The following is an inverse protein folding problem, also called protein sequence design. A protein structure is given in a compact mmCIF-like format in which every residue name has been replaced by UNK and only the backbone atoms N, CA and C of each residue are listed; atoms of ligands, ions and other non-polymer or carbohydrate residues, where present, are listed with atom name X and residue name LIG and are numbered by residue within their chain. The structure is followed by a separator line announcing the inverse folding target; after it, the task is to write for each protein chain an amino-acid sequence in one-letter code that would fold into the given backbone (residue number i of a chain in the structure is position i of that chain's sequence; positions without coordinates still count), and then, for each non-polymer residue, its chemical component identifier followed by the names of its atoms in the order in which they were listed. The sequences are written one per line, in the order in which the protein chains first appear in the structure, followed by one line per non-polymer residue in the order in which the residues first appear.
data_IF_499762875830
#
_entry.id   IF_499762875830
#
_cell.length_a   1.000
_cell.length_b   1.000
_cell.length_c   1.000
_cell.angle_alpha   90.00
_cell.angle_beta   90.00
_cell.angle_gamma   90.00
#
_symmetry.space_group_name_H-M   'P 1'
#
loop_
_entity.id
_entity.type
_entity.pdbx_description
1 polymer ?
#
# COMPACT_ATOMS: atom_id res chain seq x y z
N UNK A 1 12.43 -7.08 -24.62
CA UNK A 1 12.72 -5.97 -23.96
C UNK A 1 13.66 -5.74 -23.52
N UNK A 2 14.76 -5.15 -23.99
CA UNK A 2 16.13 -4.68 -23.88
C UNK A 2 16.57 -3.75 -22.75
N UNK A 3 17.41 -4.39 -22.12
CA UNK A 3 17.88 -2.74 -20.48
C UNK A 3 19.12 -2.03 -21.42
N UNK A 4 18.96 -1.14 -21.78
CA UNK A 4 20.19 -0.19 -22.09
C UNK A 4 21.17 -0.10 -20.88
N UNK A 5 22.00 -0.77 -20.94
CA UNK A 5 23.51 -0.58 -20.18
C UNK A 5 24.02 0.77 -19.12
N UNK A 6 23.37 1.47 -20.16
CA UNK A 6 23.96 2.99 -19.76
C UNK A 6 22.76 3.89 -18.82
N UNK A 7 22.00 3.30 -19.56
CA UNK A 7 20.85 4.10 -18.23
C UNK A 7 20.63 3.28 -16.93
N UNK A 8 21.50 1.85 -17.50
CA UNK A 8 21.17 1.03 -16.14
C UNK A 8 22.43 1.79 -15.35
N UNK A 9 23.21 1.72 -15.77
CA UNK A 9 24.48 2.35 -14.91
C UNK A 9 24.06 3.80 -14.29
N UNK A 10 23.66 4.90 -14.96
CA UNK A 10 22.66 6.05 -14.36
C UNK A 10 22.01 6.08 -13.48
N UNK A 11 20.41 5.29 -13.69
CA UNK A 11 19.65 4.81 -12.90
C UNK A 11 20.44 4.21 -11.05
N UNK A 12 22.01 3.66 -11.24
CA UNK A 12 22.24 2.71 -10.33
C UNK A 12 22.70 3.98 -9.43
N UNK A 13 23.83 5.14 -10.18
CA UNK A 13 24.04 6.08 -9.86
C UNK A 13 23.23 6.96 -8.80
N UNK A 14 22.04 7.06 -8.96
CA UNK A 14 20.80 8.05 -9.07
C UNK A 14 20.44 7.03 -7.72
N UNK A 15 20.56 5.87 -8.28
CA UNK A 15 19.65 5.18 -6.46
C UNK A 15 20.80 5.31 -5.12
N UNK A 16 22.12 5.17 -5.33
CA UNK A 16 23.21 5.54 -4.64
C UNK A 16 22.76 6.72 -4.16
N UNK A 17 22.79 7.98 -4.94
CA UNK A 17 22.98 9.35 -4.26
C UNK A 17 21.45 9.42 -3.64
N UNK A 18 20.71 9.51 -3.88
CA UNK A 18 19.25 9.65 -3.46
C UNK A 18 19.00 8.79 -2.10
N UNK A 19 19.53 7.78 -2.12
CA UNK A 19 19.93 7.04 -0.48
C UNK A 19 20.39 7.25 0.34
N UNK A 20 21.82 8.09 -0.14
CA UNK A 20 22.40 8.87 1.14
C UNK A 20 22.11 10.09 1.24
N UNK A 21 20.83 10.75 0.42
CA UNK A 21 20.48 11.98 1.10
C UNK A 21 18.95 11.53 1.43
N UNK A 22 18.46 10.59 1.23
CA UNK A 22 17.24 10.06 2.25
C UNK A 22 17.45 9.71 3.44
N UNK A 23 18.86 8.97 3.62
CA UNK A 23 19.20 8.61 5.34
C UNK A 23 19.50 9.58 5.80
N UNK A 24 20.31 10.57 4.87
CA UNK A 24 20.71 12.57 5.71
C UNK A 24 19.35 12.97 6.13
N UNK A 25 18.23 12.82 5.56
CA UNK A 25 17.09 13.70 5.49
C UNK A 25 16.78 12.82 7.12
N UNK A 26 16.16 11.10 6.79
CA UNK A 26 15.20 10.47 7.90
C UNK A 26 16.02 10.19 9.15
N UNK A 27 15.65 10.93 10.15
CA UNK A 27 16.11 10.28 11.47
C UNK A 27 15.37 9.41 12.12
N UNK A 28 15.79 8.34 12.17
CA UNK A 28 15.46 7.14 13.31
C UNK A 28 14.86 6.52 12.58
N UNK A 29 14.86 4.78 13.06
CA UNK A 29 14.59 4.07 12.14
C UNK A 29 12.90 4.15 11.35
N UNK A 30 12.14 4.52 11.89
CA UNK A 30 10.62 4.57 11.23
C UNK A 30 10.88 5.87 10.14
N UNK A 31 10.98 6.87 10.17
CA UNK A 31 11.28 8.11 9.16
C UNK A 31 12.34 7.11 7.75
N UNK A 32 13.00 6.48 8.12
CA UNK A 32 14.14 5.40 7.26
C UNK A 32 13.32 4.50 6.68
N UNK A 33 12.44 3.81 7.23
CA UNK A 33 11.74 3.15 7.00
C UNK A 33 11.09 3.02 5.96
N UNK A 34 10.28 4.17 6.27
CA UNK A 34 8.41 4.80 5.37
C UNK A 34 9.51 5.48 3.79
N UNK A 35 10.87 6.14 4.05
CA UNK A 35 11.11 7.04 2.78
C UNK A 35 12.20 6.28 2.28
N UNK A 36 12.38 5.13 2.33
CA UNK A 36 13.04 3.76 1.50
C UNK A 36 12.21 2.98 1.42
N UNK A 37 11.06 3.33 1.47
CA UNK A 37 10.02 2.21 1.50
C UNK A 37 9.32 3.18 0.04
N UNK A 38 8.96 4.46 0.28
CA UNK A 38 8.69 4.66 -0.77
C UNK A 38 9.67 5.15 -2.28
N UNK A 39 10.43 5.30 -1.97
CA UNK A 39 12.17 5.40 -2.82
C UNK A 39 12.02 3.61 -3.32
N UNK A 40 12.37 3.03 -2.69
CA UNK A 40 12.40 1.73 -3.35
C UNK A 40 11.23 0.84 -4.17
N UNK A 41 9.99 1.33 -3.70
CA UNK A 41 9.17 1.18 -4.03
C UNK A 41 8.91 1.90 -5.68
N UNK A 42 9.25 2.88 -5.61
CA UNK A 42 9.52 3.65 -6.98
C UNK A 42 10.47 3.45 -8.21
N UNK A 43 11.90 3.09 -7.25
CA UNK A 43 12.62 2.83 -8.16
C UNK A 43 12.31 1.69 -8.98
N UNK A 44 11.91 0.30 -8.45
CA UNK A 44 11.38 -0.56 -8.48
C UNK A 44 10.41 -0.55 -9.53
N UNK A 45 8.50 0.15 -9.67
CA UNK A 45 8.19 -0.28 -10.07
C UNK A 45 7.85 0.77 -11.14
N UNK A 46 8.52 1.73 -11.15
CA UNK A 46 9.17 2.99 -12.24
C UNK A 46 10.11 3.21 -12.64
N UNK A 47 10.97 3.62 -12.32
CA UNK A 47 12.43 4.28 -12.17
C UNK A 47 13.22 2.67 -13.16
N UNK A 48 13.09 1.57 -12.75
CA UNK A 48 14.05 0.20 -13.68
C UNK A 48 13.05 0.22 -15.24
N UNK A 49 11.71 0.88 -15.36
CA UNK A 49 11.29 0.75 -16.30
C UNK A 49 11.70 2.00 -17.18
N UNK A 50 12.32 2.64 -17.07
CA UNK A 50 12.89 4.09 -17.62
C UNK A 50 14.19 3.59 -18.50
N UNK A 51 14.88 2.47 -17.94
CA UNK A 51 16.18 1.91 -18.64
C UNK A 51 15.77 1.20 -19.65
N UNK A 52 14.94 1.04 -20.31
CA UNK A 52 14.38 0.32 -21.55
C UNK A 52 15.20 1.05 -22.76
N UNK A 53 15.56 -0.09 -23.96
CA UNK A 53 15.71 1.29 -25.00
C UNK A 53 14.96 1.54 -25.18
N UNK A 54 13.84 1.32 -25.76
CA UNK A 54 12.48 1.84 -26.38
C UNK A 54 12.16 3.16 -25.17
N UNK A 55 12.24 3.15 -23.91
CA UNK A 55 12.23 4.47 -23.38
C UNK A 55 12.55 5.87 -23.63
N UNK A 56 12.12 6.89 -23.36
CA UNK A 56 13.08 8.11 -24.12
C UNK A 56 13.94 8.73 -22.80
N UNK A 57 15.21 8.90 -22.88
CA UNK A 57 16.10 9.41 -21.60
C UNK A 57 15.90 10.24 -20.67
N UNK A 58 14.79 11.13 -21.37
CA UNK A 58 14.35 12.33 -20.56
C UNK A 58 13.38 11.80 -19.49
N UNK A 59 12.76 10.32 -19.41
CA UNK A 59 11.96 9.90 -18.61
C UNK A 59 12.73 9.51 -16.92
N UNK A 60 14.11 9.01 -17.48
CA UNK A 60 15.34 8.38 -16.31
C UNK A 60 15.33 10.11 -15.73
N UNK A 61 15.43 11.58 -16.31
CA UNK A 61 16.35 12.44 -15.73
C UNK A 61 14.72 12.84 -15.27
N UNK A 62 13.50 12.73 -15.10
CA UNK A 62 12.55 12.58 -14.78
C UNK A 62 11.89 12.31 -13.26
N UNK A 63 12.20 10.81 -13.79
CA UNK A 63 12.60 10.00 -12.60
C UNK A 63 13.62 10.13 -11.10
N UNK A 64 14.58 10.72 -11.55
CA UNK A 64 15.53 11.56 -10.58
C UNK A 64 15.22 12.61 -10.46
N UNK A 65 14.83 13.56 -10.74
CA UNK A 65 13.73 14.99 -10.36
C UNK A 65 12.19 14.43 -9.31
N UNK A 66 11.79 13.98 -9.89
CA UNK A 66 10.58 12.60 -9.09
C UNK A 66 10.84 12.34 -7.68
N UNK A 67 11.79 11.92 -7.61
CA UNK A 67 12.50 11.25 -6.27
C UNK A 67 12.93 12.58 -5.53
N UNK A 68 13.61 13.66 -5.89
CA UNK A 68 14.13 14.31 -5.40
C UNK A 68 13.11 15.15 -4.65
N UNK A 69 12.26 15.18 -5.40
CA UNK A 69 10.91 16.16 -4.72
C UNK A 69 10.12 15.34 -4.11
N UNK A 70 10.03 13.76 -3.97
CA UNK A 70 9.77 13.37 -2.56
C UNK A 70 10.47 13.31 -1.56
N UNK A 71 12.28 13.38 -1.99
CA UNK A 71 12.98 13.43 -0.56
C UNK A 71 12.78 14.80 0.02
N UNK A 72 12.43 15.88 -0.62
CA UNK A 72 12.03 17.72 -0.02
C UNK A 72 11.23 17.45 0.51
N UNK A 73 9.64 16.97 -0.40
CA UNK A 73 8.66 16.75 0.44
C UNK A 73 8.56 16.09 1.48
N UNK A 74 9.35 14.99 1.76
CA UNK A 74 9.44 14.47 3.33
C UNK A 74 9.73 15.15 4.31
N UNK A 75 10.88 15.88 4.01
CA UNK A 75 11.62 16.83 4.33
C UNK A 75 10.65 17.88 5.05
N UNK A 76 10.04 18.51 4.33
CA UNK A 76 8.99 19.38 4.30
C UNK A 76 7.83 18.40 5.48
N UNK A 77 6.90 17.39 5.11
CA UNK A 77 5.94 17.07 6.15
C UNK A 77 6.88 16.54 7.25
N UNK A 78 7.63 16.27 7.33
CA UNK A 78 7.85 16.10 8.82
C UNK A 78 8.28 17.28 9.98
N UNK A 79 9.17 18.24 9.40
CA UNK A 79 9.15 19.78 10.00
C UNK A 79 8.08 20.19 10.46
N UNK A 80 6.60 20.12 9.15
CA UNK A 80 5.58 21.07 9.77
C UNK A 80 4.34 20.23 10.55
N UNK A 81 5.19 18.58 10.53
CA UNK A 81 4.04 17.54 11.87
C UNK A 81 4.80 17.17 12.74
N UNK A 82 5.98 18.06 13.02
CA UNK A 82 6.90 17.43 14.50
C UNK A 82 5.88 17.67 15.78
N UNK A 83 5.17 19.23 15.39
CA UNK A 83 4.86 19.83 17.31
C UNK A 83 3.21 18.49 16.77
N UNK A 84 2.70 18.19 15.82
CA UNK A 84 1.47 17.24 15.55
C UNK A 84 2.09 15.81 16.54
N UNK A 85 3.36 15.49 16.09
CA UNK A 85 3.82 14.14 16.46
C UNK A 85 4.19 14.30 18.28
N UNK A 86 4.74 15.46 18.31
CA UNK A 86 4.93 15.11 20.34
C UNK A 86 4.04 15.34 20.61
N UNK A 87 2.93 16.14 20.35
CA UNK A 87 1.06 15.61 21.02
C UNK A 87 1.06 14.47 21.02
N UNK A 88 0.62 13.61 19.93
CA UNK A 88 0.01 12.25 19.67
C UNK A 88 1.23 11.67 19.86
N UNK A 89 2.33 12.08 20.39
CA UNK A 89 3.27 10.41 21.41
C UNK A 89 2.94 10.66 22.51
N UNK A 90 3.01 11.92 23.12
CA UNK A 90 2.17 11.75 24.24
C UNK A 90 0.99 11.50 24.87
N UNK A 91 -0.15 11.90 24.16
CA UNK A 91 -1.35 11.51 24.54
C UNK A 91 -1.72 9.70 24.20
N UNK A 92 -0.79 9.63 22.85
CA UNK A 92 -1.11 7.80 22.64
C UNK A 92 -0.54 7.00 23.85
N UNK A 93 0.82 7.57 24.20
CA UNK A 93 1.68 6.91 25.00
C UNK A 93 0.83 6.58 26.46
N UNK A 94 0.11 8.00 26.98
CA UNK A 94 -0.24 7.48 28.18
C UNK A 94 -1.90 6.98 28.30
N UNK A 95 -2.51 6.44 26.91
CA UNK A 95 -3.42 5.69 26.88
C UNK A 95 -3.53 4.37 26.58
N UNK A 96 -2.20 3.88 26.13
CA UNK A 96 -1.93 2.35 25.85
C UNK A 96 -0.64 2.25 27.54
N UNK A 97 -0.39 3.18 28.08
CA UNK A 97 -0.13 3.00 29.96
C UNK A 97 -1.08 2.96 30.69
N UNK A 98 -1.89 3.26 30.71
CA UNK A 98 -3.35 3.15 31.18
C UNK A 98 -4.82 1.86 30.87
N UNK A 99 -4.46 1.02 29.75
CA UNK A 99 -4.73 0.62 28.87
C UNK A 99 -4.31 -1.20 29.42
N UNK A 100 -5.19 -1.88 29.59
CA UNK A 100 -4.97 -3.39 29.37
C UNK A 100 -4.59 -3.80 27.95
N UNK A 101 -3.41 -3.72 27.70
CA UNK A 101 -2.65 -3.85 26.51
C UNK A 101 -2.84 -5.55 25.60
N UNK A 102 -3.14 -6.51 26.27
CA UNK A 102 -4.01 -7.67 25.84
C UNK A 102 -4.88 -7.51 25.36
N UNK A 103 -5.50 -7.34 26.47
CA UNK A 103 -7.93 -7.15 26.25
C UNK A 103 -7.47 -6.29 24.82
N UNK A 104 -7.05 -5.10 24.53
CA UNK A 104 -6.86 -4.15 23.47
C UNK A 104 -6.97 -5.02 22.12
N UNK A 105 -5.51 -6.04 22.15
CA UNK A 105 -5.04 -6.85 21.35
C UNK A 105 -6.48 -7.69 21.07
N UNK A 106 -6.75 -8.28 21.81
CA UNK A 106 -7.68 -9.15 21.68
C UNK A 106 -9.34 -8.83 21.07
N UNK A 107 -9.56 -7.68 21.54
CA UNK A 107 -10.38 -7.26 20.96
C UNK A 107 -10.90 -6.30 19.53
N UNK A 108 -9.34 -5.88 19.52
CA UNK A 108 -9.52 -5.33 17.75
C UNK A 108 -9.43 -6.67 16.93
N UNK A 109 -8.80 -7.19 17.48
CA UNK A 109 -8.47 -8.82 16.20
C UNK A 109 -9.75 -9.39 15.98
N UNK A 110 -10.26 -9.78 17.35
CA UNK A 110 -11.46 -10.71 17.24
C UNK A 110 -12.71 -9.29 16.52
N UNK A 111 -12.33 -8.59 16.50
CA UNK A 111 -13.44 -7.22 15.56
C UNK A 111 -13.30 -7.34 14.36
N UNK A 112 -12.09 -7.56 14.13
CA UNK A 112 -11.28 -7.45 12.69
C UNK A 112 -11.69 -8.91 11.91
N UNK A 113 -11.84 -10.13 12.86
CA UNK A 113 -12.40 -11.30 12.40
C UNK A 113 -13.35 -11.43 12.22
N UNK A 114 -14.68 -11.06 12.74
CA UNK A 114 -15.72 -10.90 13.10
C UNK A 114 -16.42 -10.38 11.99
N UNK A 115 -15.70 -9.15 11.44
CA UNK A 115 -16.09 -8.20 10.22
C UNK A 115 -15.77 -9.28 8.69
N UNK A 116 -14.71 -9.90 9.08
CA UNK A 116 -14.42 -11.05 7.94
C UNK A 116 -15.45 -12.34 7.78
N UNK A 117 -16.20 -12.88 8.87
CA UNK A 117 -16.98 -13.60 9.04
C UNK A 117 -18.06 -13.18 8.93
N UNK A 118 -18.33 -12.23 9.05
CA UNK A 118 -19.52 -11.81 8.94
C UNK A 118 -20.32 -11.78 6.99
N UNK A 119 -18.83 -11.52 6.33
CA UNK A 119 -19.01 -11.55 4.81
C UNK A 119 -19.44 -13.10 4.49
N UNK A 120 -19.48 -14.17 5.71
CA UNK A 120 -19.54 -15.41 4.72
C UNK A 120 -20.83 -15.59 5.58
N UNK A 121 -21.21 -14.56 6.41
CA UNK A 121 -22.80 -15.18 6.97
C UNK A 121 -24.14 -14.67 6.05
N UNK A 122 -23.64 -13.14 5.96
CA UNK A 122 -24.44 -12.86 5.50
C UNK A 122 -24.09 -11.87 3.81
N UNK A 123 -24.55 -11.82 2.71
CA UNK A 123 -26.35 -11.80 2.35
C UNK A 123 -26.64 -12.96 2.74
N UNK A 124 -25.85 -14.08 2.46
CA UNK A 124 -26.25 -15.66 1.93
C UNK A 124 -24.88 -16.36 3.12
N UNK A 125 -25.73 -17.11 3.35
CA UNK A 125 -24.62 -18.67 4.57
C UNK A 125 -23.95 -19.44 3.88
N UNK A 126 -22.23 -18.94 3.75
CA UNK A 126 -21.77 -19.48 3.24
C UNK A 126 -20.67 -20.13 3.79
N UNK A 127 -20.75 -20.39 5.47
CA UNK A 127 -19.45 -21.07 6.50
C UNK A 127 -18.83 -22.11 6.09
N UNK A 128 -19.96 -23.27 5.36
CA UNK A 128 -19.75 -24.25 4.50
C UNK A 128 -18.43 -24.50 3.94
N UNK A 129 -17.95 -23.18 3.04
CA UNK A 129 -16.95 -22.96 2.23
C UNK A 129 -15.76 -22.70 2.77
N UNK A 130 -15.38 -22.76 4.53
CA UNK A 130 -14.66 -22.46 5.01
C UNK A 130 -13.73 -24.00 5.28
N UNK A 131 -14.39 -24.96 4.88
CA UNK A 131 -14.14 -26.32 4.78
C UNK A 131 -14.00 -27.00 3.40
N UNK A 132 -14.51 -26.34 2.22
CA UNK A 132 -14.35 -26.61 0.58
C UNK A 132 -14.09 -25.20 0.07
N UNK A 133 -13.03 -24.33 -0.15
CA UNK A 133 -12.99 -22.89 -0.55
C UNK A 133 -13.23 -23.22 -2.17
N UNK A 134 -13.67 -22.20 -2.45
CA UNK A 134 -13.75 -22.17 -3.82
C UNK A 134 -12.65 -22.03 -4.87
N UNK A 135 -12.76 -22.95 -6.05
CA UNK A 135 -11.49 -22.09 -7.08
C UNK A 135 -11.21 -20.57 -7.36
N UNK A 136 -10.12 -20.53 -7.07
CA UNK A 136 -9.67 -19.18 -7.80
C UNK A 136 -10.19 -18.55 -8.88
N UNK A 137 -10.85 -17.02 -8.88
CA UNK A 137 -11.34 -16.62 -10.09
C UNK A 137 -11.23 -15.26 -10.21
N UNK A 138 -10.60 -14.74 -10.99
CA UNK A 138 -10.29 -13.03 -11.14
C UNK A 138 -11.80 -12.67 -12.02
N UNK A 139 -12.14 -13.75 -12.86
CA UNK A 139 -13.09 -12.55 -13.77
C UNK A 139 -14.33 -12.55 -12.21
N UNK A 140 -14.91 -13.26 -11.67
CA UNK A 140 -15.51 -12.99 -10.80
C UNK A 140 -15.65 -12.30 -9.52
N UNK A 141 -14.41 -12.15 -9.19
CA UNK A 141 -14.00 -10.99 -8.68
C UNK A 141 -14.21 -9.69 -9.08
N UNK A 142 -13.80 -9.59 -10.58
CA UNK A 142 -13.65 -7.94 -11.03
C UNK A 142 -14.84 -7.80 -11.37
N UNK A 143 -16.02 -8.77 -12.22
CA UNK A 143 -17.58 -8.63 -12.24
C UNK A 143 -17.93 -7.89 -10.92
N UNK A 144 -17.60 -8.50 -9.96
CA UNK A 144 -18.55 -8.38 -8.45
C UNK A 144 -17.92 -6.42 -8.49
N UNK A 145 -17.02 -6.27 -8.93
CA UNK A 145 -16.81 -4.49 -8.46
C UNK A 145 -17.79 -3.32 -9.02
N UNK A 146 -18.14 -4.41 -10.36
CA UNK A 146 -19.17 -3.00 -11.34
C UNK A 146 -20.66 -3.13 -10.58
N UNK A 147 -20.95 -4.76 -10.18
CA UNK A 147 -22.52 -4.84 -9.80
C UNK A 147 -22.36 -4.03 -8.40
N UNK A 148 -22.62 -3.12 -7.88
CA UNK A 148 -22.83 -2.68 -6.52
C UNK A 148 -24.17 -3.22 -6.34
N UNK A 149 -24.59 -4.66 -5.58
CA UNK A 149 -25.54 -4.96 -5.10
C UNK A 149 -25.19 -5.04 -3.34
N UNK A 150 -24.59 -4.35 -3.08
CA UNK A 150 -24.12 -4.22 -1.35
C UNK A 150 -25.33 -3.75 -0.86
N UNK A 151 -25.98 -4.54 0.20
CA UNK A 151 -27.03 -4.03 0.90
C UNK A 151 -26.47 -3.19 1.86
N UNK A 152 -27.06 -2.01 2.53
CA UNK A 152 -26.64 -1.09 3.59
C UNK A 152 -26.09 -1.63 4.78
N UNK A 153 -26.57 -2.83 5.35
CA UNK A 153 -25.48 -3.61 6.34
C UNK A 153 -23.96 -4.07 5.96
N UNK A 154 -24.06 -4.28 4.76
CA UNK A 154 -22.92 -4.78 4.15
C UNK A 154 -21.72 -3.49 3.95
N UNK A 155 -22.34 -2.23 3.51
CA UNK A 155 -21.80 -1.58 3.24
C UNK A 155 -21.18 -0.79 4.40
N UNK A 156 -22.24 -0.88 5.73
CA UNK A 156 -21.44 -0.66 7.21
C UNK A 156 -20.48 -1.12 7.57
N UNK A 157 -20.54 -2.48 7.37
CA UNK A 157 -19.64 -3.91 7.93
C UNK A 157 -18.21 -3.46 7.14
N UNK A 158 -18.19 -3.29 5.79
CA UNK A 158 -16.87 -2.93 5.05
C UNK A 158 -16.53 -1.83 5.37
N UNK A 159 -17.30 -0.80 5.70
CA UNK A 159 -16.57 0.59 6.85
C UNK A 159 -16.24 0.06 7.67
N UNK A 160 -16.50 -0.66 8.84
CA UNK A 160 -16.14 -1.00 10.36
C UNK A 160 -14.79 -1.17 9.67
N UNK A 161 -14.58 -2.33 9.28
CA UNK A 161 -13.17 -3.37 8.59
C UNK A 161 -12.77 -2.01 8.06
N UNK A 162 -12.57 -1.03 7.37
CA UNK A 162 -11.46 -0.41 6.92
C UNK A 162 -11.19 0.75 8.07
N UNK A 163 -12.23 0.96 8.61
CA UNK A 163 -11.53 1.93 9.82
C UNK A 163 -11.17 1.37 11.03
N UNK A 164 -11.13 -0.07 11.06
CA UNK A 164 -10.13 -0.89 11.42
C UNK A 164 -8.95 -1.19 11.43
N UNK A 165 -8.72 -0.92 10.65
CA UNK A 165 -7.09 -1.23 9.97
C UNK A 165 -5.76 -0.61 10.60
N UNK A 166 -5.80 0.59 11.25
CA UNK A 166 -4.96 0.79 11.77
C UNK A 166 -4.54 0.59 13.24
N UNK A 167 -5.76 0.28 13.74
CA UNK A 167 -6.16 -0.19 15.22
C UNK A 167 -5.29 -1.37 15.28
N UNK A 168 -5.80 -2.54 14.07
CA UNK A 168 -5.08 -4.18 14.03
C UNK A 168 -3.80 -4.15 13.61
N UNK A 169 -3.52 -3.43 13.20
CA UNK A 169 -1.30 -3.06 13.28
C UNK A 169 -1.27 -2.79 14.43
N UNK A 170 -1.90 -1.81 15.24
CA UNK A 170 -1.33 -1.71 16.42
C UNK A 170 -1.14 -2.76 17.52
N UNK A 171 -3.15 -3.64 17.15
CA UNK A 171 -3.28 -4.33 18.13
C UNK A 171 -1.97 -5.41 17.95
N UNK A 172 -1.30 -5.79 16.44
CA UNK A 172 -0.49 -6.63 16.16
C UNK A 172 1.18 -6.34 17.06
N UNK A 173 1.44 -4.90 17.38
CA UNK A 173 2.50 -5.14 18.10
C UNK A 173 2.74 -5.57 19.64
N UNK A 174 1.20 -5.85 20.04
CA UNK A 174 1.25 -6.58 21.80
C UNK A 174 1.95 -8.30 21.31
N UNK A 175 1.78 -8.80 19.78
CA UNK A 175 2.43 -9.94 19.75
C UNK A 175 2.91 -10.20 18.74
N UNK A 176 3.74 -9.33 18.35
CA UNK A 176 5.62 -9.04 17.80
C UNK A 176 6.38 -9.93 18.19
N UNK A 177 6.55 -10.49 19.56
CA UNK A 177 7.21 -11.60 19.92
C UNK A 177 7.08 -12.72 19.26
N UNK A 178 5.82 -13.06 19.41
CA UNK A 178 4.78 -14.37 18.76
C UNK A 178 4.62 -14.69 17.55
N UNK A 179 5.80 -14.46 16.76
CA UNK A 179 5.91 -14.57 15.24
C UNK A 179 5.14 -15.81 14.61
N UNK A 180 4.65 -17.01 15.15
CA UNK A 180 3.45 -17.84 14.90
C UNK A 180 2.54 -17.64 14.88
N UNK A 181 2.05 -16.63 16.24
CA UNK A 181 0.52 -16.07 16.49
C UNK A 181 0.67 -14.85 15.81
N UNK A 182 1.24 -14.45 15.30
CA UNK A 182 1.11 -13.06 14.00
C UNK A 182 1.29 -14.04 12.55
N UNK A 183 1.98 -14.77 12.25
CA UNK A 183 1.61 -15.06 10.84
C UNK A 183 -0.04 -15.98 10.76
N UNK A 184 -0.21 -16.58 12.13
CA UNK A 184 -1.64 -17.28 12.29
C UNK A 184 -2.61 -15.90 11.95
N UNK A 185 -2.83 -14.68 12.75
CA UNK A 185 -3.44 -14.02 12.37
C UNK A 185 -3.31 -13.33 11.39
N UNK A 186 -2.22 -13.05 10.67
CA UNK A 186 -2.66 -12.58 9.06
C UNK A 186 -3.15 -14.09 8.25
N UNK A 187 -2.28 -14.66 8.27
CA UNK A 187 -3.35 -15.82 7.61
C UNK A 187 -4.57 -16.02 8.04
N UNK A 188 -5.49 -16.44 8.85
CA UNK A 188 -6.66 -16.51 8.87
C UNK A 188 -7.32 -15.57 8.63
N UNK A 189 -7.01 -14.30 8.33
CA UNK A 189 -7.62 -12.97 8.17
C UNK A 189 -7.65 -13.25 6.47
N UNK A 190 -6.29 -13.66 5.67
CA UNK A 190 -6.67 -13.86 4.60
C UNK A 190 -7.30 -14.92 4.33
N UNK A 191 -6.99 -15.66 4.68
CA UNK A 191 -7.60 -17.07 4.37
C UNK A 191 -8.82 -17.20 4.16
N UNK A 192 -10.05 -16.19 5.06
CA UNK A 192 -11.50 -15.93 5.22
C UNK A 192 -11.54 -14.73 3.78
N UNK A 193 -10.84 -13.83 3.65
CA UNK A 193 -10.97 -12.95 2.56
C UNK A 193 -11.10 -13.55 1.23
N UNK A 194 -9.81 -14.94 1.25
CA UNK A 194 -10.30 -15.96 0.00
C UNK A 194 -11.46 -16.16 -0.15
N UNK A 195 -11.67 -17.05 0.94
CA UNK A 195 -13.30 -17.87 0.72
C UNK A 195 -14.17 -17.10 0.51
N UNK A 196 -14.08 -15.90 0.87
CA UNK A 196 -15.35 -14.89 0.68
C UNK A 196 -15.71 -14.24 -0.82
N UNK A 197 -13.91 -14.25 -1.07
CA UNK A 197 -13.67 -13.18 -2.53
C UNK A 197 -13.50 -14.61 -3.61
N UNK A 198 -13.15 -15.63 -3.37
CA UNK A 198 -12.33 -16.73 -4.00
C UNK A 198 -11.05 -15.95 -5.04
N UNK A 199 -10.85 -15.21 -3.94
CA UNK A 199 -9.39 -14.60 -5.02
C UNK A 199 -9.26 -13.74 -4.17
N UNK A 200 -7.12 -13.65 -4.25
CA UNK A 200 -6.59 -13.09 -3.06
C UNK A 200 -5.75 -12.19 -4.64
N UNK A 201 -5.44 -11.03 -4.15
CA UNK A 201 -4.55 -10.38 -5.40
C UNK A 201 -2.67 -10.76 -4.90
N UNK A 202 -2.17 -11.01 -5.44
CA UNK A 202 -0.63 -11.16 -5.45
C UNK A 202 -0.04 -10.36 -4.70
N UNK A 203 -0.26 -9.00 -4.55
CA UNK A 203 0.30 -7.87 -3.94
C UNK A 203 0.12 -7.85 -2.85
N UNK A 204 -1.20 -8.93 -2.03
CA UNK A 204 -1.78 -8.71 -1.00
C UNK A 204 -0.86 -9.49 -0.17
N UNK A 205 -0.77 -10.79 -0.69
CA UNK A 205 0.29 -11.91 -0.32
C UNK A 205 1.91 -11.35 -0.23
N UNK A 206 2.47 -10.75 -0.77
CA UNK A 206 3.28 -9.81 -1.28
C UNK A 206 3.69 -9.29 0.35
N UNK A 207 2.54 -8.21 0.41
CA UNK A 207 2.35 -6.80 1.57
C UNK A 207 2.60 -8.09 2.83
N UNK A 208 1.68 -8.78 3.14
CA UNK A 208 2.07 -9.79 4.40
C UNK A 208 3.12 -10.46 4.54
N UNK A 209 3.61 -10.65 3.67
CA UNK A 209 5.01 -11.56 3.56
C UNK A 209 6.08 -10.47 3.60
N UNK A 210 6.11 -9.20 3.44
CA UNK A 210 7.16 -8.17 4.00
C UNK A 210 6.51 -7.58 5.50
N UNK A 211 5.39 -7.45 5.69
CA UNK A 211 4.69 -6.83 7.20
C UNK A 211 5.60 -8.26 7.80
N UNK A 212 5.45 -9.38 7.97
CA UNK A 212 5.84 -10.41 8.11
C UNK A 212 7.70 -10.11 8.50
N UNK A 213 8.28 -10.22 7.39
CA UNK A 213 9.58 -9.82 7.37
C UNK A 213 10.37 -9.01 7.74
N UNK A 214 9.81 -7.70 7.84
CA UNK A 214 9.90 -6.56 8.41
C UNK A 214 9.63 -6.35 9.71
N UNK A 215 8.68 -7.11 10.53
CA UNK A 215 8.50 -7.23 12.00
C UNK A 215 9.60 -8.16 12.77
N UNK A 216 9.66 -9.29 12.08
CA UNK A 216 11.33 -10.14 12.94
C UNK A 216 12.50 -9.66 12.07
N UNK A 217 12.66 -8.84 11.15
CA UNK A 217 13.86 -7.87 11.03
C UNK A 217 13.72 -6.86 12.09
N UNK A 218 13.30 -6.29 12.65
CA UNK A 218 13.17 -5.11 13.62
C UNK A 218 13.34 -5.99 14.88
N UNK A 219 12.39 -6.98 15.01
CA UNK A 219 12.72 -7.74 16.66
C UNK A 219 13.77 -8.81 16.71
N UNK A 220 14.42 -9.48 15.38
CA UNK A 220 15.05 -10.38 15.92
C UNK A 220 16.31 -10.01 15.08
N UNK A 221 17.69 -8.98 15.82
CA UNK A 221 18.65 -8.50 14.72
C UNK A 221 19.53 -9.57 14.28
N UNK A 222 19.84 -10.82 15.62
CA UNK A 222 20.37 -11.84 15.23
C UNK A 222 20.39 -12.90 13.55
N UNK A 223 18.69 -12.66 13.43
CA UNK A 223 17.94 -13.38 12.13
C UNK A 223 19.00 -12.19 10.77
N UNK A 224 18.71 -11.46 11.16
CA UNK A 224 18.73 -10.31 9.85
C UNK A 224 19.70 -10.75 8.59
N UNK A 225 20.72 -11.13 8.69
CA UNK A 225 21.68 -12.05 8.33
C UNK A 225 21.04 -13.31 6.87
N UNK A 226 20.77 -14.32 8.58
CA UNK A 226 20.22 -15.64 7.32
C UNK A 226 19.16 -15.38 6.73
N UNK A 227 17.80 -14.19 7.42
CA UNK A 227 16.58 -13.33 6.32
C UNK A 227 16.96 -13.43 4.84
N UNK A 228 18.24 -12.23 5.10
CA UNK A 228 19.01 -11.89 3.56
C UNK A 228 18.99 -12.96 3.00
N UNK A 229 19.83 -13.71 3.51
CA UNK A 229 20.57 -15.61 2.05
C UNK A 229 19.32 -15.94 2.28
N UNK A 230 18.32 -16.25 3.17
CA UNK A 230 17.37 -17.24 2.85
C UNK A 230 16.20 -16.27 1.87
N UNK A 231 15.70 -15.31 1.63
CA UNK A 231 15.36 -14.40 0.77
C UNK A 231 15.58 -14.31 -0.35
N UNK A 232 16.83 -14.35 -0.55
CA UNK A 232 17.88 -14.55 -1.93
C UNK A 232 17.62 -15.38 -2.47
N UNK A 233 18.14 -16.49 -1.98
CA UNK A 233 17.71 -17.87 -2.17
C UNK A 233 16.27 -18.05 -2.45
N UNK A 234 15.44 -17.55 -1.73
CA UNK A 234 13.84 -18.18 -2.50
C UNK A 234 13.35 -17.17 -3.05
N UNK A 235 13.74 -15.98 -3.97
CA UNK A 235 13.13 -15.34 -4.51
C UNK A 235 12.73 -16.28 -5.93
N UNK A 236 13.82 -16.56 -6.85
CA UNK A 236 13.61 -17.56 -7.47
C UNK A 236 12.32 -18.01 -7.87
N UNK A 237 12.17 -19.18 -6.60
CA UNK A 237 11.38 -19.76 -6.24
C UNK A 237 9.89 -18.83 -6.25
N UNK A 238 10.32 -17.96 -5.36
CA UNK A 238 8.99 -17.51 -4.55
C UNK A 238 8.14 -16.54 -5.84
N UNK A 239 8.82 -16.17 -6.94
CA UNK A 239 8.82 -15.32 -8.41
C UNK A 239 7.96 -15.96 -9.44
N UNK A 240 8.28 -17.67 -9.48
CA UNK A 240 7.92 -18.42 -10.31
C UNK A 240 6.84 -18.79 -9.73
N UNK A 241 6.31 -19.29 -8.33
CA UNK A 241 5.14 -19.83 -7.48
C UNK A 241 3.94 -18.48 -8.06
N UNK A 242 4.88 -17.18 -7.90
CA UNK A 242 3.73 -15.93 -8.12
C UNK A 242 3.24 -15.84 -9.81
N UNK A 243 4.34 -16.46 -10.39
CA UNK A 243 3.91 -16.44 -12.41
C UNK A 243 2.99 -17.89 -12.34
N UNK A 244 3.18 -18.49 -12.04
CA UNK A 244 2.24 -19.60 -11.36
C UNK A 244 0.80 -18.97 -11.31
N UNK A 245 0.56 -18.37 -10.13
CA UNK A 245 -0.16 -18.10 -9.17
C UNK A 245 -1.28 -17.16 -10.31
N UNK A 246 -0.43 -16.41 -11.05
CA UNK A 246 -1.34 -15.61 -12.16
C UNK A 246 -1.67 -15.78 -13.04
N UNK A 247 -1.37 -17.06 -13.37
CA UNK A 247 -1.74 -17.95 -14.72
C UNK A 247 -3.29 -18.38 -14.30
N UNK A 248 -3.05 -19.58 -13.37
CA UNK A 248 -4.48 -20.49 -12.50
C UNK A 248 -5.29 -19.57 -11.97
N UNK A 249 -5.47 -18.17 -11.85
CA UNK A 249 -6.60 -17.53 -11.42
C UNK A 249 -7.09 -16.81 -12.59
N UNK A 250 -6.31 -16.78 -13.83
CA UNK A 250 -7.15 -16.47 -14.80
C UNK A 250 -7.07 -17.64 -15.67
N UNK A 251 -7.65 -18.32 -15.30
CA UNK A 251 -8.23 -20.01 -15.84
C UNK A 251 -7.34 -20.42 -16.74
N UNK A 252 -5.57 -20.16 -16.85
CA UNK A 252 -4.93 -20.90 -17.50
C UNK A 252 -3.70 -21.33 -17.09
N UNK A 253 -3.37 -22.62 -18.02
CA UNK A 253 -1.94 -23.40 -17.21
C UNK A 253 -0.95 -22.13 -17.74
N UNK A 254 0.01 -22.42 -16.60
CA UNK A 254 1.24 -21.94 -16.73
C UNK A 254 2.09 -22.37 -17.77
N UNK A 255 2.62 -22.23 -18.70
CA UNK A 255 3.24 -22.69 -19.72
C UNK A 255 4.66 -22.20 -20.12
N UNK A 256 5.61 -21.45 -18.73
CA UNK A 256 6.54 -21.31 -18.82
C UNK A 256 7.77 -22.24 -18.75
N UNK A 257 9.21 -21.68 -18.90
CA UNK A 257 10.49 -22.65 -19.21
C UNK A 257 10.71 -22.92 -17.64
N UNK A 258 10.06 -23.43 -17.19
CA UNK A 258 10.82 -23.85 -15.63
C UNK A 258 10.84 -22.31 -14.76
N UNK A 259 11.60 -22.71 -13.00
CA UNK A 259 11.48 -21.75 -12.38
C UNK A 259 12.39 -20.43 -13.16
N UNK A 260 13.05 -20.31 -13.34
CA UNK A 260 13.80 -18.79 -14.13
C UNK A 260 12.91 -18.38 -15.07
N UNK A 261 12.37 -19.11 -15.70
CA UNK A 261 11.33 -18.42 -16.65
C UNK A 261 10.32 -17.20 -16.05
N UNK A 262 9.88 -18.28 -15.11
CA UNK A 262 8.51 -17.16 -14.32
C UNK A 262 9.41 -16.47 -13.33
N UNK A 263 10.47 -16.89 -13.19
CA UNK A 263 11.22 -15.44 -12.07
C UNK A 263 11.51 -14.23 -13.15
N UNK A 264 11.74 -14.53 -14.18
CA UNK A 264 11.90 -13.31 -14.97
C UNK A 264 10.52 -12.49 -15.87
N UNK A 265 9.59 -13.60 -15.77
CA UNK A 265 8.12 -13.02 -16.58
C UNK A 265 7.83 -11.89 -14.80
N UNK A 266 7.63 -12.56 -13.90
CA UNK A 266 6.91 -11.79 -12.45
C UNK A 266 7.89 -10.47 -12.69
N UNK A 267 9.40 -10.57 -12.74
CA UNK A 267 10.45 -9.15 -12.52
C UNK A 267 10.08 -8.18 -14.12
N UNK A 268 9.60 -8.80 -15.20
CA UNK A 268 9.50 -8.14 -16.10
C UNK A 268 7.93 -7.22 -16.31
N UNK A 269 6.65 -8.48 -15.47
CA UNK A 269 5.67 -7.79 -15.18
C UNK A 269 5.73 -6.78 -14.24
N UNK A 270 6.40 -6.67 -13.23
CA UNK A 270 6.08 -5.70 -12.47
C UNK A 270 7.25 -4.82 -12.68
N UNK A 271 8.41 -4.33 -13.58
CA UNK A 271 9.08 -3.27 -14.73
C UNK A 271 8.93 -2.66 -15.19
N UNK A 272 7.73 -3.35 -16.16
CA UNK A 272 7.67 -2.62 -17.83
C UNK A 272 5.74 -1.75 -17.73
N UNK A 273 5.45 -1.34 -16.12
CA UNK A 273 3.99 -0.39 -16.17
C UNK A 273 4.38 0.88 -17.52
N UNK A 274 5.57 1.34 -17.50
CA UNK A 274 5.79 2.59 -18.92
C UNK A 274 6.06 2.03 -19.78
N UNK A 275 6.24 0.90 -20.20
CA UNK A 275 6.44 0.57 -21.33
C UNK A 275 5.40 0.01 -21.82
N UNK A 276 4.44 -0.91 -20.85
CA UNK A 276 2.85 -1.58 -21.12
C UNK A 276 1.46 -0.54 -21.63
N UNK A 277 1.55 0.81 -20.95
CA UNK A 277 0.96 1.81 -20.67
C UNK A 277 1.38 3.20 -20.44
N UNK A 278 2.01 3.76 -20.10
CA UNK A 278 3.12 4.70 -19.21
C UNK A 278 3.21 5.74 -20.93
N UNK A 279 4.43 5.51 -21.60
CA UNK A 279 4.18 5.92 -22.58
C UNK A 279 3.27 6.49 -23.42
N UNK A 280 2.13 5.81 -23.93
CA UNK A 280 1.16 5.95 -24.04
C UNK A 280 0.15 6.85 -23.96
N UNK A 281 -0.37 6.67 -22.41
CA UNK A 281 -0.31 7.96 -21.59
C UNK A 281 0.40 9.58 -22.01
N UNK A 282 1.95 9.33 -21.28
CA UNK A 282 2.34 10.60 -21.68
C UNK A 282 2.28 11.22 -23.18
N UNK A 283 2.74 10.64 -24.21
CA UNK A 283 2.05 10.59 -25.65
C UNK A 283 1.01 11.34 -26.13
N UNK A 284 0.10 10.93 -25.07
CA UNK A 284 -1.15 11.72 -25.40
C UNK A 284 -1.54 12.80 -24.95
N UNK A 285 -0.59 13.61 -24.55
CA UNK A 285 -0.76 14.66 -23.55
C UNK A 285 -2.12 14.73 -22.87
N UNK A 286 -2.99 14.08 -22.76
CA UNK A 286 -3.31 14.42 -21.96
C UNK A 286 -3.88 14.67 -20.47
N UNK A 287 -4.61 15.42 -19.95
CA UNK A 287 -3.86 15.42 -18.31
C UNK A 287 -5.15 15.57 -17.40
N UNK A 288 -5.30 15.10 -16.19
CA UNK A 288 -6.77 14.98 -15.46
C UNK A 288 -7.47 16.38 -15.09
N UNK A 289 -8.51 16.41 -15.23
CA UNK A 289 -9.71 17.55 -14.72
C UNK A 289 -9.00 17.66 -13.23
N UNK A 290 -8.06 19.21 -13.22
CA UNK A 290 -7.81 19.36 -11.85
C UNK A 290 -8.69 19.24 -10.92
N UNK A 291 -10.02 20.24 -11.55
CA UNK A 291 -11.33 20.54 -10.55
C UNK A 291 -11.82 19.01 -10.06
N UNK A 292 -11.77 18.73 -10.93
CA UNK A 292 -12.28 17.31 -10.35
C UNK A 292 -11.26 16.01 -9.78
N UNK A 293 -9.73 16.60 -9.68
CA UNK A 293 -9.18 15.77 -9.02
C UNK A 293 -8.81 16.51 -7.58
N UNK A 294 -9.13 18.04 -7.42
CA UNK A 294 -9.44 18.51 -6.25
C UNK A 294 -10.18 18.17 -5.32
N UNK A 295 -11.41 18.02 -6.42
CA UNK A 295 -12.54 17.65 -5.45
C UNK A 295 -12.44 16.18 -5.06
N UNK A 296 -12.20 15.29 -5.46
CA UNK A 296 -11.92 13.78 -5.36
C UNK A 296 -11.23 13.87 -4.11
N UNK A 297 -10.10 13.98 -3.95
CA UNK A 297 -8.79 14.81 -2.79
C UNK A 297 -10.04 14.69 -1.69
N UNK A 298 -10.63 16.03 -1.82
CA UNK A 298 -11.13 16.68 -0.92
C UNK A 298 -12.35 15.83 0.13
N UNK A 299 -13.27 15.50 -1.27
CA UNK A 299 -13.68 14.05 -0.51
C UNK A 299 -14.02 12.31 -0.05
N UNK A 300 -12.44 12.31 -0.57
CA UNK A 300 -11.66 11.21 0.22
C UNK A 300 -11.83 11.05 1.78
N UNK A 301 -12.34 10.98 2.82
CA UNK A 301 -12.83 11.17 4.02
C UNK A 301 -14.59 10.59 4.17
N UNK A 302 -15.14 11.29 2.92
CA UNK A 302 -16.50 10.75 3.37
C UNK A 302 -16.45 9.43 2.61
N UNK A 303 -17.28 8.81 3.25
CA UNK A 303 -17.45 7.41 2.57
C UNK A 303 -18.47 7.22 0.99
N UNK A 304 -18.28 6.37 0.57
CA UNK A 304 -18.71 6.36 -0.88
C UNK A 304 -19.94 6.21 -1.09
N UNK A 305 -20.64 5.28 -0.52
CA UNK A 305 -22.00 5.03 -0.23
C UNK A 305 -23.02 6.60 0.54
N UNK A 306 -21.99 7.15 0.79
CA UNK A 306 -22.77 8.67 1.20
C UNK A 306 -22.86 9.74 0.11
N UNK A 307 -21.06 9.41 -1.10
CA UNK A 307 -20.71 10.76 -1.75
C UNK A 307 -21.52 10.67 -2.94
N UNK A 308 -22.39 9.49 -3.10
CA UNK A 308 -23.48 9.45 -4.77
C UNK A 308 -23.06 9.52 -5.64
N UNK A 309 -22.90 9.98 -6.71
CA UNK A 309 -22.27 10.05 -8.03
C UNK A 309 -21.90 11.45 -8.03
N UNK A 310 -21.03 12.11 -7.16
CA UNK A 310 -20.36 13.43 -7.81
C UNK A 310 -19.01 12.56 -8.78
N UNK A 311 -19.04 13.91 -9.76
CA UNK A 311 -18.02 13.55 -10.69
C UNK A 311 -16.92 14.02 -10.16
N UNK A 312 -16.24 12.93 -9.20
CA UNK A 312 -14.96 13.07 -9.06
C UNK A 312 -14.24 12.48 -10.00
N UNK A 313 -12.94 12.65 -10.12
CA UNK A 313 -11.86 12.11 -11.25
C UNK A 313 -11.06 10.43 -10.24
N UNK A 314 -11.32 9.65 -11.22
CA UNK A 314 -11.26 8.72 -10.92
C UNK A 314 -9.57 8.18 -11.72
N UNK A 315 -8.91 8.47 -11.20
CA UNK A 315 -7.24 8.74 -12.02
C UNK A 315 -7.08 7.34 -12.67
N UNK A 316 -7.04 6.26 -11.92
CA UNK A 316 -6.60 5.03 -12.63
C UNK A 316 -8.03 4.11 -13.36
N UNK A 317 -8.99 4.78 -13.69
CA UNK A 317 -9.83 4.43 -14.73
C UNK A 317 -9.95 5.23 -16.31
N UNK A 318 -9.08 6.62 -15.81
CA UNK A 318 -9.68 7.42 -16.49
C UNK A 318 -8.40 6.93 -17.45
N UNK A 319 -6.70 6.92 -16.73
CA UNK A 319 -5.49 6.31 -17.36
C UNK A 319 -5.85 4.80 -18.21
N UNK A 320 -6.80 4.17 -17.81
CA UNK A 320 -6.56 2.69 -18.56
C UNK A 320 -7.61 2.90 -19.30
N UNK A 321 -9.21 3.80 -19.50
CA UNK A 321 -9.39 4.24 -20.36
C UNK A 321 -9.09 4.92 -21.77
N UNK A 322 -8.17 5.83 -21.40
CA UNK A 322 -7.32 6.07 -22.50
C UNK A 322 -5.87 5.36 -23.26
N UNK A 323 -5.61 4.15 -22.14
CA UNK A 323 -4.82 3.09 -23.02
C UNK A 323 -5.33 2.13 -23.72
N UNK A 324 -7.07 1.52 -23.22
CA UNK A 324 -7.60 0.35 -23.62
C UNK A 324 -8.09 0.75 -24.85
N UNK A 325 -9.31 1.98 -24.30
CA UNK A 325 -10.53 2.53 -25.24
C UNK A 325 -11.83 1.84 -25.08
N UNK A 326 -11.85 1.82 -23.60
CA UNK A 326 -13.05 0.84 -23.18
C UNK A 326 -13.30 1.70 -21.87
N UNK A 327 -15.00 1.56 -21.20
CA UNK A 327 -15.26 2.48 -20.00
C UNK A 327 -15.37 1.37 -18.95
N UNK A 328 -14.85 1.98 -17.82
CA UNK A 328 -15.36 1.14 -16.89
C UNK A 328 -17.15 0.24 -16.60
N UNK A 329 -17.11 -1.06 -16.23
CA UNK A 329 -17.96 -1.58 -16.94
C UNK A 329 -17.92 -2.44 -18.62
N UNK A 330 -17.64 -1.87 -19.50
CA UNK A 330 -17.40 -2.70 -20.62
C UNK A 330 -16.83 -3.74 -20.51
N UNK A 331 -16.93 -4.65 -21.19
CA UNK A 331 -16.75 -5.69 -21.49
C UNK A 331 -14.94 -5.89 -22.04
N UNK A 332 -14.10 -6.73 -20.99
CA UNK A 332 -12.84 -6.67 -21.40
C UNK A 332 -12.07 -5.26 -20.93
N UNK A 333 -12.78 -4.58 -19.91
CA UNK A 333 -12.36 -3.65 -19.48
C UNK A 333 -11.40 -4.50 -17.87
N UNK A 334 -9.94 -3.65 -18.03
CA UNK A 334 -9.31 -3.86 -16.79
C UNK A 334 -8.20 -2.63 -16.22
N UNK A 335 -7.78 -2.56 -15.01
CA UNK A 335 -6.94 -1.38 -14.48
C UNK A 335 -5.60 -1.62 -14.80
N UNK A 336 -5.16 -0.49 -16.22
CA UNK A 336 -3.68 -0.92 -16.37
C UNK A 336 -2.91 -0.10 -14.89
N UNK A 337 -2.06 -0.62 -14.78
CA UNK A 337 -0.59 -0.20 -13.62
C UNK A 337 -0.15 0.81 -14.38
N UNK A 338 0.51 1.93 -14.42
CA UNK A 338 1.28 2.82 -15.54
C UNK A 338 2.40 3.18 -14.64
N UNK A 339 2.66 3.00 -13.29
CA UNK A 339 3.86 3.72 -12.74
C UNK A 339 3.35 4.80 -12.11
N UNK A 340 4.04 5.49 -11.34
CA UNK A 340 4.20 6.92 -10.56
C UNK A 340 4.74 7.71 -11.39
N UNK A 341 5.62 7.57 -12.20
CA UNK A 341 6.14 8.82 -13.05
C UNK A 341 4.40 8.96 -13.98
N UNK A 342 4.56 7.59 -14.94
CA UNK A 342 3.55 8.65 -15.67
C UNK A 342 1.83 8.48 -14.76
N UNK A 343 1.75 8.66 -14.06
CA UNK A 343 0.66 9.40 -13.21
C UNK A 343 0.76 10.81 -12.56
N UNK A 344 2.13 11.21 -12.57
CA UNK A 344 2.23 12.32 -12.23
C UNK A 344 2.70 13.76 -13.09
N UNK A 345 2.80 12.73 -14.44
CA UNK A 345 2.98 13.17 -16.09
C UNK A 345 1.19 13.79 -16.06
N UNK A 346 0.31 12.48 -15.84
CA UNK A 346 -1.17 12.37 -15.84
C UNK A 346 -1.73 13.63 -15.08
N UNK A 347 -1.20 14.03 -13.79
CA UNK A 347 -2.00 14.58 -12.91
C UNK A 347 -1.61 16.36 -13.14
N UNK A 348 -0.07 16.08 -13.87
CA UNK A 348 0.25 17.86 -13.08
C UNK A 348 1.05 17.84 -14.71
N UNK A 349 0.94 17.24 -15.79
CA UNK A 349 1.67 17.61 -17.27
C UNK A 349 3.42 17.52 -16.96
N UNK A 350 4.10 17.91 -18.23
CA UNK A 350 5.43 17.65 -17.75
C UNK A 350 6.14 18.57 -17.45
N UNK A 351 5.38 19.80 -16.83
CA UNK A 351 6.53 20.66 -16.35
C UNK A 351 6.64 20.73 -14.98
N UNK A 352 5.22 20.12 -14.84
CA UNK A 352 4.98 20.36 -12.84
C UNK A 352 4.66 18.76 -12.38
N UNK A 353 5.11 18.26 -13.12
CA UNK A 353 5.19 16.61 -12.77
C UNK A 353 5.71 16.62 -11.29
N UNK A 354 6.32 17.05 -10.90
CA UNK A 354 7.75 17.30 -9.65
C UNK A 354 6.82 17.48 -8.12
N UNK A 355 5.30 18.58 -8.14
CA UNK A 355 4.73 18.53 -7.37
C UNK A 355 4.04 17.16 -7.06
N UNK A 356 3.57 16.37 -7.44
CA UNK A 356 3.22 15.11 -6.93
C UNK A 356 4.10 14.47 -6.26
N UNK A 357 5.80 14.54 -6.76
CA UNK A 357 6.53 13.90 -6.22
C UNK A 357 6.72 14.75 -4.63
N UNK A 358 6.30 16.01 -4.64
CA UNK A 358 6.63 16.89 -3.16
C UNK A 358 5.58 16.52 -2.21
N UNK A 359 4.25 16.34 -2.95
CA UNK A 359 2.64 15.84 -2.25
C UNK A 359 3.26 14.17 -1.34
N UNK A 360 3.51 13.79 -2.50
CA UNK A 360 3.43 12.15 -1.84
C UNK A 360 4.55 12.10 -0.55
N UNK A 361 5.72 12.67 -1.21
CA UNK A 361 6.82 12.84 0.35
C UNK A 361 6.22 12.86 1.14
N UNK A 362 5.59 14.67 0.88
CA UNK A 362 4.87 15.29 2.12
C UNK A 362 3.91 14.37 3.30
N UNK A 363 3.21 13.53 2.35
CA UNK A 363 2.21 13.08 2.85
C UNK A 363 2.97 11.45 3.93
N UNK A 364 3.74 11.12 3.29
CA UNK A 364 4.73 10.37 3.96
C UNK A 364 5.66 10.98 5.50
N UNK A 365 6.01 12.13 5.08
CA UNK A 365 6.43 13.02 6.11
C UNK A 365 5.56 13.39 7.09
N UNK A 366 4.81 13.32 7.03
CA UNK A 366 3.43 13.44 8.12
C UNK A 366 3.38 12.33 8.91
N UNK A 367 2.58 11.67 8.01
CA UNK A 367 2.76 9.96 8.90
C UNK A 367 3.57 9.57 9.40
N UNK A 368 5.26 9.82 8.91
CA UNK A 368 6.07 9.16 9.82
C UNK A 368 6.35 9.90 11.14
N UNK A 369 6.05 11.22 11.40
CA UNK A 369 6.24 11.68 12.65
C UNK A 369 5.08 11.66 13.34
N UNK A 370 3.55 11.02 12.67
CA UNK A 370 3.08 10.81 13.28
C UNK A 370 3.18 9.03 14.07
N UNK A 371 3.73 8.13 13.45
CA UNK A 371 4.16 6.61 14.26
C UNK A 371 5.14 6.51 14.44
N UNK A 372 6.03 7.60 14.31
CA UNK A 372 7.25 7.13 15.32
C UNK A 372 7.21 7.78 16.84
N UNK A 373 6.47 8.48 16.73
CA UNK A 373 5.80 9.17 18.48
C UNK A 373 5.86 8.10 19.26
N UNK A 374 4.93 7.16 19.31
CA UNK A 374 4.81 6.27 19.86
C UNK A 374 5.39 4.50 19.64
N UNK A 375 5.72 3.64 20.62
CA UNK A 375 6.29 2.38 20.55
C UNK A 375 5.17 0.97 19.74
N UNK A 376 4.05 2.24 20.37
CA UNK A 376 3.12 0.88 20.07
C UNK A 376 2.50 1.18 18.44
N UNK A 377 3.15 1.58 17.85
CA UNK A 377 2.75 2.26 16.15
C UNK A 377 4.07 1.45 15.40
N UNK A 378 4.86 0.64 16.06
CA UNK A 378 5.82 0.06 15.26
C UNK A 378 5.21 -0.80 14.06
N UNK A 379 4.32 -1.60 14.15
CA UNK A 379 3.81 -2.63 13.15
C UNK A 379 2.65 -1.48 12.06
N UNK A 380 2.14 -0.53 12.65
CA UNK A 380 1.50 0.16 11.50
C UNK A 380 2.57 1.16 10.65
N UNK A 381 3.32 1.64 11.55
CA UNK A 381 4.93 1.96 10.79
C UNK A 381 5.47 1.32 9.31
N UNK A 382 5.51 0.00 9.99
CA UNK A 382 5.75 -1.61 8.79
C UNK A 382 4.61 -1.46 7.75
N UNK A 383 3.29 -1.84 8.06
CA UNK A 383 2.21 -1.34 7.53
C UNK A 383 2.37 -0.49 6.19
N UNK A 384 2.25 1.22 6.68
CA UNK A 384 2.68 1.88 6.06
C UNK A 384 3.75 2.57 5.40
N UNK A 385 4.90 1.91 5.91
CA UNK A 385 5.78 1.07 4.46
C UNK A 385 6.35 0.26 3.28
N UNK A 386 5.16 -0.55 4.08
CA UNK A 386 4.52 -1.29 2.41
C UNK A 386 3.82 -0.85 1.86
N UNK A 387 2.50 0.02 2.05
CA UNK A 387 1.51 0.68 1.47
C UNK A 387 2.41 1.63 0.44
N UNK A 388 3.25 2.31 1.05
CA UNK A 388 4.37 3.47 0.04
C UNK A 388 5.07 2.59 -0.36
N UNK A 389 5.35 1.70 -0.18
CA UNK A 389 6.41 0.49 -1.14
C UNK A 389 5.67 0.06 -1.90
N UNK A 390 4.77 -0.56 -2.21
CA UNK A 390 3.75 -1.78 -3.00
C UNK A 390 2.82 -1.07 -3.95
N UNK A 391 1.61 -0.47 -2.84
CA UNK A 391 0.81 -0.03 -3.10
C UNK A 391 0.89 1.57 -3.91
N UNK A 392 1.39 2.46 -3.46
CA UNK A 392 1.39 3.66 -4.53
C UNK A 392 2.41 3.91 -5.68
N UNK A 393 3.59 2.80 -5.28
CA UNK A 393 4.03 2.64 -6.54
C UNK A 393 3.53 1.99 -8.12
N UNK A 394 2.66 0.91 -7.44
CA UNK A 394 2.03 0.01 -8.49
C UNK A 394 1.29 0.57 -8.79
N UNK A 395 -0.07 0.94 -7.92
CA UNK A 395 -1.32 1.18 -8.20
C UNK A 395 -1.35 3.20 -7.87
N UNK A 396 -0.31 3.77 -7.90
CA UNK A 396 -0.17 5.41 -7.87
C UNK A 396 -1.50 5.99 -6.53
N UNK A 397 -1.78 7.26 -7.05
CA UNK A 397 -2.19 7.57 -5.39
C UNK A 397 -3.33 7.59 -5.52
N UNK A 398 -4.04 7.34 -6.27
CA UNK A 398 -5.46 6.53 -6.62
C UNK A 398 -5.54 5.33 -5.57
N UNK A 399 -4.91 4.35 -5.82
CA UNK A 399 -4.64 3.78 -4.94
C UNK A 399 -4.52 3.85 -2.92
N UNK A 400 -3.59 4.82 -2.87
CA UNK A 400 -3.31 4.74 -1.37
C UNK A 400 -3.71 5.91 -1.05
N UNK A 401 -4.17 6.69 -1.30
CA UNK A 401 -5.26 7.98 -0.85
C UNK A 401 -6.55 8.13 -0.39
N UNK A 402 -7.03 6.68 -0.86
CA UNK A 402 -7.95 6.54 -0.15
C UNK A 402 -7.87 5.80 1.25
N UNK A 403 -6.87 4.62 1.08
CA UNK A 403 -6.46 3.95 2.20
C UNK A 403 -5.94 4.72 3.18
N UNK A 404 -5.36 5.66 3.24
CA UNK A 404 -4.53 6.45 4.38
C UNK A 404 -5.03 7.54 4.34
N UNK A 405 -6.01 7.83 3.86
CA UNK A 405 -7.23 8.94 4.22
C UNK A 405 -8.60 8.53 4.74
N UNK A 406 -9.37 7.41 4.33
CA UNK A 406 -10.22 6.74 4.32
C UNK A 406 -10.06 6.01 5.86
N UNK A 407 -9.50 5.21 5.56
CA UNK A 407 -8.85 3.70 6.45
C UNK A 407 -7.95 4.19 7.32
N UNK A 408 -7.38 5.54 7.32
CA UNK A 408 -7.30 6.33 9.01
C UNK A 408 -8.27 6.80 9.28
N UNK A 409 -9.56 7.39 8.94
CA UNK A 409 -10.56 8.01 9.80
C UNK A 409 -10.41 8.52 11.11
N UNK A 410 -10.66 6.75 11.44
CA UNK A 410 -11.28 6.58 12.87
C UNK A 410 -9.68 6.61 13.42
N UNK A 411 -8.82 6.43 12.87
CA UNK A 411 -7.29 6.74 13.83
C UNK A 411 -7.24 7.82 14.00
N UNK A 412 -7.30 8.88 12.91
CA UNK A 412 -7.29 10.33 12.98
C UNK A 412 -7.91 10.96 13.98
N UNK A 413 -9.35 10.70 14.00
CA UNK A 413 -10.27 10.96 14.94
C UNK A 413 -9.58 10.52 16.40
N UNK A 414 -9.46 9.23 16.25
CA UNK A 414 -8.77 8.66 18.03
C UNK A 414 -7.55 10.23 18.29
N UNK A 415 -6.87 10.26 17.30
CA UNK A 415 -6.02 10.91 17.84
C UNK A 415 -6.20 12.64 18.02
N UNK A 416 -6.66 13.14 17.57
CA UNK A 416 -7.24 14.58 17.84
C UNK A 416 -8.61 14.50 19.05
N UNK A 417 -9.49 13.56 19.54
CA UNK A 417 -10.49 13.56 20.16
C UNK A 417 -10.28 12.67 21.15
N UNK A 418 -9.31 12.00 21.63
CA UNK A 418 -9.25 11.50 23.22
C UNK A 418 -8.93 12.31 24.29
N UNK A 419 -9.95 12.96 25.09
CA UNK A 419 -9.51 13.78 26.18
C UNK A 419 -7.91 13.19 26.80
N UNK A 420 -7.43 14.34 26.93
CA UNK A 420 -6.29 14.35 27.55
C UNK A 420 -6.86 13.31 29.13
N UNK A 421 -6.36 12.38 29.13
CA UNK A 421 -7.11 11.06 30.47
C UNK A 421 -6.81 12.04 31.39
N UNK A 422 -7.76 12.60 32.06
CA UNK A 422 -7.57 12.86 33.20
C UNK A 422 -6.28 12.85 33.69
N UNK A 423 -5.52 13.56 34.53
CA UNK A 423 -4.44 13.19 35.85
C UNK A 423 -5.66 12.54 36.83
N UNK A 424 -5.28 11.65 36.89
CA UNK A 424 -5.85 10.21 37.95
C UNK A 424 -4.85 11.01 39.32
N UNK A 425 -5.94 11.41 39.76
CA UNK A 425 -5.48 12.71 41.43
C UNK A 425 -4.02 11.52 41.99
N UNK A 426 -3.38 11.79 42.23
CA UNK A 426 -2.01 11.09 42.40
C UNK A 426 -2.25 11.24 44.12
N UNK A 427 -3.33 10.14 44.16
CA UNK A 427 -3.90 10.47 45.76
C UNK A 427 -4.61 9.29 45.95
N UNK A 428 -4.22 8.02 46.04
CA UNK A 428 -4.20 6.84 47.09
C UNK A 428 -3.39 5.61 47.13
N UNK A 429 -2.18 6.38 47.99
CA UNK A 429 -1.66 5.26 49.12
C UNK A 429 -2.11 4.93 49.96
N UNK A 430 -2.46 3.08 49.89
CA UNK A 430 -3.18 2.34 50.79
C UNK A 430 -1.95 1.64 51.21
#
# INVERSE_FOLDING_TARGET
MEIDAVKAIILFFQVVVLAFVALKVANGQQQRLLLLGLLGGFFVYSSIGTTYQDVPTYLLWAGFGLSLAMIAGFAGGKVVFAGVGTIVGQKSQRVFEGMNEQRYAFYVIALVILTKIFKLVYPEFRLDLLLSPPAPNIAVWFGARFTDNASALQKIVNYIDILSTPFFYIALYVMRRKLLLLTGILFTIRYIEYVDAAYIARGTVISDLLILFLAVWNERPKLRAPMLVTAFAAMPIALYLLAEYSAVRMGAMYRGDGVFGGALDTITEETTFLLQGGLAVIDSRQTINMSSYLLWIATLPIPDFIKGSLPVALVNYEISTLIIGKRPGDYGFTVVLTGLITESYYIFGPKLFWLHGIICGFIVGALARIVESSRFYQILAIYLAVVFLHNLNRGGIASTLPEITNGFLAFYLFLFFIPAARDAPSGVAA
#
